data_IF_618575404053
#
_entry.id   IF_618575404053
#
_cell.length_a   1.000
_cell.length_b   1.000
_cell.length_c   1.000
_cell.angle_alpha   90.00
_cell.angle_beta   90.00
_cell.angle_gamma   90.00
#
_symmetry.space_group_name_H-M   'P 1'
#
loop_
_entity.id
_entity.type
_entity.pdbx_description
1 polymer ?
#
# COMPACT_ATOMS: atom_id res chain seq x y z
N UNK A 1 -8.65 -2.82 -19.46
CA UNK A 1 -9.92 -2.71 -18.66
C UNK A 1 -11.50 -3.10 -18.83
N UNK A 2 -10.72 -3.61 -20.31
CA UNK A 2 -12.36 -3.83 -21.47
C UNK A 2 -13.06 -4.97 -20.19
N UNK A 3 -12.90 -5.37 -19.13
CA UNK A 3 -13.50 -6.50 -18.55
C UNK A 3 -14.53 -5.69 -17.86
N UNK A 4 -14.50 -4.27 -17.60
CA UNK A 4 -15.65 -3.75 -17.06
C UNK A 4 -16.62 -2.87 -17.23
N UNK A 5 -16.20 -3.00 -19.02
CA UNK A 5 -17.70 -2.65 -19.44
C UNK A 5 -18.76 -3.63 -19.70
N UNK A 6 -19.62 -2.32 -19.25
CA UNK A 6 -21.11 -3.04 -19.26
C UNK A 6 -21.10 -4.00 -17.70
N UNK A 7 -20.53 -3.72 -16.81
CA UNK A 7 -20.36 -4.23 -15.60
C UNK A 7 -21.44 -3.17 -14.38
N UNK A 8 -22.19 -3.68 -13.41
CA UNK A 8 -22.07 -3.13 -12.73
C UNK A 8 -21.70 -2.70 -11.35
N UNK A 9 -21.87 -1.76 -10.38
CA UNK A 9 -20.48 -1.40 -9.41
C UNK A 9 -20.25 -2.46 -8.71
N UNK A 10 -21.33 -3.55 -8.05
CA UNK A 10 -20.99 -4.34 -6.99
C UNK A 10 -19.62 -5.33 -8.35
N UNK A 11 -20.10 -5.75 -9.45
CA UNK A 11 -19.55 -6.53 -10.02
C UNK A 11 -17.88 -6.06 -10.22
N UNK A 12 -17.74 -4.63 -10.39
CA UNK A 12 -16.55 -4.17 -10.85
C UNK A 12 -15.91 -4.18 -9.55
N UNK A 13 -16.55 -3.86 -8.22
CA UNK A 13 -15.73 -4.11 -7.12
C UNK A 13 -15.34 -5.44 -6.97
N UNK A 14 -16.42 -6.37 -7.16
CA UNK A 14 -15.93 -7.93 -6.82
C UNK A 14 -14.24 -8.34 -8.09
N UNK A 15 -14.53 -7.84 -8.79
CA UNK A 15 -13.70 -7.71 -9.76
C UNK A 15 -12.45 -7.25 -9.21
N UNK A 16 -12.06 -6.16 -8.63
CA UNK A 16 -10.89 -5.39 -8.45
C UNK A 16 -10.39 -6.13 -7.20
N UNK A 17 -10.75 -7.47 -6.25
CA UNK A 17 -10.24 -7.71 -5.69
C UNK A 17 -8.82 -8.85 -6.21
N UNK A 18 -9.53 -9.35 -7.44
CA UNK A 18 -8.42 -10.16 -8.23
C UNK A 18 -7.30 -9.31 -9.02
N UNK A 19 -8.30 -8.22 -9.94
CA UNK A 19 -7.37 -7.47 -10.80
C UNK A 19 -6.44 -6.87 -9.51
N UNK A 20 -6.50 -6.45 -8.52
CA UNK A 20 -5.54 -5.92 -7.76
C UNK A 20 -4.59 -6.86 -7.23
N UNK A 21 -4.97 -7.92 -7.09
CA UNK A 21 -3.46 -9.20 -6.42
C UNK A 21 -2.59 -8.78 -7.86
N UNK A 22 -2.82 -9.41 -8.97
CA UNK A 22 -2.17 -9.27 -10.29
C UNK A 22 -1.38 -8.80 -10.70
N UNK A 23 -2.16 -7.10 -9.95
CA UNK A 23 -1.19 -6.20 -10.58
C UNK A 23 -0.41 -5.83 -9.71
N UNK A 24 -0.48 -5.82 -8.38
CA UNK A 24 1.04 -5.70 -7.58
C UNK A 24 1.78 -6.48 -7.62
N UNK A 25 1.61 -7.71 -8.10
CA UNK A 25 2.23 -8.66 -8.15
C UNK A 25 3.39 -8.53 -9.55
N UNK A 26 2.51 -7.63 -10.58
CA UNK A 26 3.31 -7.52 -12.10
C UNK A 26 4.58 -6.25 -11.67
N UNK A 27 3.77 -5.48 -11.02
CA UNK A 27 3.96 -4.20 -10.41
C UNK A 27 5.59 -4.19 -9.27
N UNK A 28 5.93 -5.08 -8.72
CA UNK A 28 6.95 -5.67 -8.23
C UNK A 28 8.25 -6.30 -8.85
N UNK A 29 9.48 -5.97 -8.58
CA UNK A 29 10.81 -6.15 -9.67
C UNK A 29 11.22 -7.87 -9.19
N UNK A 30 10.54 -7.92 -7.92
CA UNK A 30 11.20 -9.70 -7.84
C UNK A 30 10.13 -9.78 -6.85
N UNK A 31 9.51 -10.91 -6.92
CA UNK A 31 8.06 -11.58 -7.00
C UNK A 31 8.44 -12.41 -5.72
N UNK A 32 9.72 -12.90 -5.30
CA UNK A 32 10.17 -13.84 -4.22
C UNK A 32 10.69 -13.01 -2.77
N UNK A 33 11.75 -12.10 -3.54
CA UNK A 33 11.49 -11.23 -2.25
C UNK A 33 10.04 -10.25 -1.57
N UNK A 34 9.04 -9.60 -2.52
CA UNK A 34 7.94 -9.32 -2.24
C UNK A 34 6.92 -10.27 -1.64
N UNK A 35 6.79 -11.63 -1.93
CA UNK A 35 6.26 -12.25 -1.24
C UNK A 35 6.61 -12.56 0.05
N UNK A 36 8.26 -12.57 0.67
CA UNK A 36 8.68 -13.23 1.52
C UNK A 36 8.49 -11.62 2.88
N UNK A 37 8.71 -10.47 2.36
CA UNK A 37 8.51 -9.32 3.02
C UNK A 37 7.20 -9.12 3.21
N UNK A 38 6.51 -9.18 2.58
CA UNK A 38 4.81 -9.42 2.48
C UNK A 38 4.41 -10.47 3.98
N UNK A 39 4.93 -12.06 4.05
CA UNK A 39 4.82 -12.72 4.91
C UNK A 39 5.48 -12.22 6.73
N UNK A 40 6.69 -11.37 6.50
CA UNK A 40 6.77 -11.15 7.64
C UNK A 40 6.34 -10.09 8.12
N UNK A 41 5.91 -9.06 7.44
CA UNK A 41 5.25 -8.02 7.47
C UNK A 41 3.63 -7.85 8.28
N UNK A 42 2.70 -9.07 7.29
CA UNK A 42 1.71 -9.65 7.68
C UNK A 42 1.79 -10.07 9.09
N UNK A 43 3.00 -11.23 9.60
CA UNK A 43 3.24 -11.98 10.94
C UNK A 43 3.80 -10.45 11.92
N UNK A 44 4.56 -9.79 11.96
CA UNK A 44 4.44 -8.62 12.84
C UNK A 44 3.01 -7.75 13.19
N UNK A 45 2.19 -7.42 11.80
CA UNK A 45 1.20 -6.90 11.93
C UNK A 45 0.32 -7.50 12.85
N UNK A 46 -0.27 -8.71 13.15
CA UNK A 46 -0.86 -10.00 13.36
C UNK A 46 -0.76 -9.75 14.96
N UNK A 47 0.49 -9.51 15.04
CA UNK A 47 1.51 -9.56 16.85
C UNK A 47 0.74 -8.31 17.28
N UNK A 48 1.11 -7.19 16.45
CA UNK A 48 0.91 -5.91 17.18
C UNK A 48 -0.54 -5.49 17.13
N UNK A 49 -1.33 -6.35 16.86
CA UNK A 49 -2.87 -5.74 16.74
C UNK A 49 -3.48 -4.50 15.54
N UNK A 50 -2.20 -5.00 14.69
CA UNK A 50 -2.63 -3.80 13.59
C UNK A 50 -3.45 -4.63 12.01
N UNK A 51 -3.88 -5.75 12.31
CA UNK A 51 -4.18 -6.28 11.12
C UNK A 51 -5.86 -6.37 11.14
N UNK A 52 -6.46 -5.26 10.85
CA UNK A 52 -7.96 -5.42 10.82
C UNK A 52 -8.38 -4.44 10.06
N UNK A 53 -9.17 -4.28 8.79
CA UNK A 53 -9.48 -3.17 8.41
C UNK A 53 -11.08 -2.40 8.81
N UNK A 54 -12.03 -3.33 9.15
CA UNK A 54 -12.87 -3.13 9.98
C UNK A 54 -12.97 -2.02 11.32
N UNK A 55 -11.63 -2.18 12.08
CA UNK A 55 -11.74 -1.24 13.26
C UNK A 55 -10.67 -0.17 12.87
N UNK A 56 -10.34 -0.10 11.72
CA UNK A 56 -9.55 0.80 10.88
C UNK A 56 -8.03 0.72 10.72
N UNK A 57 -7.48 -0.65 11.21
CA UNK A 57 -6.20 -0.79 10.69
C UNK A 57 -5.67 -1.20 9.56
N UNK A 58 -5.02 -2.11 8.87
CA UNK A 58 -5.10 -2.08 7.77
C UNK A 58 -5.44 -3.71 7.56
N UNK A 59 -5.91 -4.25 6.44
CA UNK A 59 -6.19 -5.56 6.20
C UNK A 59 -5.11 -6.16 4.88
N UNK A 60 -5.51 -7.28 4.91
CA UNK A 60 -4.27 -7.79 3.32
C UNK A 60 -3.75 -7.04 2.46
N UNK A 61 -4.18 -6.54 1.50
CA UNK A 61 -4.23 -5.74 0.93
C UNK A 61 -3.46 -4.24 1.07
N UNK A 62 -3.94 -3.18 2.03
CA UNK A 62 -3.31 -2.94 2.31
C UNK A 62 -1.44 -2.92 2.66
N UNK A 63 -1.41 -3.59 3.19
CA UNK A 63 -0.16 -4.07 4.00
C UNK A 63 0.87 -4.64 2.78
N UNK A 64 -0.38 -5.46 1.06
CA UNK A 64 0.45 -5.87 -0.16
C UNK A 64 0.76 -4.47 -0.90
N UNK A 65 0.46 -3.50 -0.31
CA UNK A 65 0.61 -2.16 -1.14
C UNK A 65 2.05 -1.49 -0.21
N UNK A 66 1.42 -1.48 1.04
CA UNK A 66 2.95 -1.03 1.44
C UNK A 66 4.04 -1.62 1.17
N UNK A 67 4.48 -3.28 1.20
CA UNK A 67 5.54 -3.48 0.63
C UNK A 67 5.73 -3.39 -0.59
N UNK A 68 4.66 -3.48 -1.70
CA UNK A 68 4.82 -3.68 -2.76
C UNK A 68 6.06 -2.53 -3.33
N UNK A 69 5.42 -1.04 -2.65
CA UNK A 69 6.20 -0.01 -3.09
C UNK A 69 7.48 0.49 -2.16
N UNK A 70 8.02 -0.40 -1.38
CA UNK A 70 9.25 -0.94 -0.55
C UNK A 70 9.92 -1.30 -1.89
N UNK A 71 9.39 -2.52 -2.35
CA UNK A 71 10.18 -3.10 -3.05
C UNK A 71 10.54 -2.59 -4.59
N UNK A 72 9.11 -2.00 -4.74
CA UNK A 72 10.34 -0.33 -6.53
C UNK A 72 10.63 0.46 -6.13
N UNK A 73 10.83 1.01 -4.76
CA UNK A 73 11.65 2.18 -4.05
C UNK A 73 13.36 1.90 -4.19
N UNK A 74 13.75 -0.06 -3.24
CA UNK A 74 14.90 -0.33 -3.71
C UNK A 74 14.49 -1.78 -4.43
N UNK A 75 14.84 -2.14 -5.25
CA UNK A 75 14.61 -3.20 -6.22
C UNK A 75 15.70 -4.03 -6.50
N UNK A 76 17.02 -3.88 -5.63
CA UNK A 76 18.46 -4.72 -5.74
C UNK A 76 18.39 -5.17 -4.06
N UNK A 77 17.53 -4.83 -3.38
CA UNK A 77 18.01 -5.20 -1.88
C UNK A 77 17.56 -6.21 -1.33
N UNK A 78 18.72 -6.75 -0.41
CA UNK A 78 18.19 -7.60 0.20
C UNK A 78 17.31 -8.06 1.05
N UNK A 79 16.98 -8.90 1.22
CA UNK A 79 15.40 -8.89 2.19
C UNK A 79 15.48 -8.37 3.33
N UNK A 80 16.78 -8.47 4.41
CA UNK A 80 17.09 -7.79 5.45
C UNK A 80 16.82 -6.40 5.44
N UNK A 81 17.47 -5.78 4.42
CA UNK A 81 17.46 -3.92 4.42
C UNK A 81 16.27 -3.77 3.77
N UNK A 82 15.58 -4.43 3.09
CA UNK A 82 14.07 -4.45 2.62
C UNK A 82 12.76 -4.02 3.67
N UNK A 83 13.29 -5.26 4.71
CA UNK A 83 12.61 -5.33 5.77
C UNK A 83 12.84 -3.63 6.63
N UNK A 84 14.06 -3.67 7.11
CA UNK A 84 14.26 -1.84 7.63
C UNK A 84 14.31 -1.31 7.17
N UNK A 85 14.14 -0.92 5.75
CA UNK A 85 13.23 0.10 4.47
C UNK A 85 12.07 0.10 5.12
N UNK A 86 11.41 -0.61 4.93
CA UNK A 86 9.58 -0.94 5.00
C UNK A 86 9.33 -0.06 6.33
N UNK A 87 9.91 -0.04 7.25
CA UNK A 87 9.59 0.64 8.61
C UNK A 87 10.26 1.78 8.51
N UNK A 88 11.65 2.17 8.29
CA UNK A 88 11.79 3.64 7.91
C UNK A 88 11.22 4.70 7.09
N UNK A 89 10.89 3.84 5.69
CA UNK A 89 9.37 4.84 5.12
C UNK A 89 8.58 4.97 5.46
N UNK A 90 8.09 3.70 6.37
CA UNK A 90 6.27 4.10 6.85
C UNK A 90 6.53 5.04 7.79
N UNK A 91 7.72 4.85 8.94
CA UNK A 91 7.67 5.95 9.89
C UNK A 91 7.71 7.15 9.78
N UNK A 92 8.25 7.39 8.44
CA UNK A 92 9.26 8.77 8.22
C UNK A 92 7.83 9.09 6.88
N UNK A 93 6.90 8.45 6.77
CA UNK A 93 5.87 9.05 5.49
C UNK A 93 4.96 10.05 6.08
N UNK A 94 5.04 11.44 4.82
CA UNK A 94 4.56 12.45 5.38
C UNK A 94 2.56 12.05 5.19
N UNK A 95 2.17 11.21 6.02
CA UNK A 95 0.77 11.60 5.80
C UNK A 95 0.24 12.69 5.79
N UNK A 96 -0.77 13.01 4.78
CA UNK A 96 -1.79 11.87 3.86
C UNK A 96 -0.76 12.01 2.31
N UNK A 97 -0.22 11.97 2.24
CA UNK A 97 0.78 11.71 0.92
C UNK A 97 -0.25 10.30 0.60
N UNK A 98 -0.64 10.49 -0.65
CA UNK A 98 -0.56 9.02 -1.15
C UNK A 98 0.26 8.19 -1.65
N UNK A 99 -0.30 6.92 -0.71
CA UNK A 99 0.38 5.77 -1.64
C UNK A 99 0.33 5.11 -2.70
N UNK A 100 1.33 5.34 -4.16
CA UNK A 100 0.56 4.98 -5.62
C UNK A 100 1.98 3.76 -5.84
N UNK A 101 1.23 2.92 -6.72
CA UNK A 101 2.10 1.79 -7.20
C UNK A 101 2.18 1.41 -8.59
N UNK A 102 1.46 2.74 -9.22
CA UNK A 102 1.72 3.10 -10.64
C UNK A 102 1.09 4.40 -10.66
N UNK A 103 0.88 5.26 -12.32
CA UNK A 103 0.43 6.41 -12.16
C UNK A 103 -1.06 5.94 -12.88
N UNK A 104 -2.12 7.17 -11.78
CA UNK A 104 -3.37 7.30 -12.11
C UNK A 104 -3.32 7.24 -13.59
N UNK A 105 -4.38 6.50 -13.93
CA UNK A 105 -4.69 6.80 -15.56
C UNK A 105 -5.80 7.98 -15.57
N UNK A 106 -5.30 8.80 -16.74
CA UNK A 106 -5.88 10.58 -16.89
C UNK A 106 -7.69 10.40 -17.43
N UNK A 107 -8.50 11.34 -17.08
CA UNK A 107 -9.33 11.22 -17.41
C UNK A 107 -9.74 11.16 -19.18
N UNK A 108 -8.73 11.71 -19.74
CA UNK A 108 -9.42 12.24 -21.35
C UNK A 108 -9.13 10.80 -21.62
N UNK A 109 -8.26 9.78 -21.20
CA UNK A 109 -8.70 8.35 -21.58
C UNK A 109 -9.63 7.84 -21.86
N UNK A 110 -11.04 8.22 -21.43
CA UNK A 110 -12.06 7.62 -20.53
C UNK A 110 -13.05 8.46 -21.04
N UNK A 111 -13.34 9.66 -21.56
CA UNK A 111 -14.07 10.85 -21.32
C UNK A 111 -14.40 10.15 -22.90
N UNK A 112 -16.10 9.76 -23.05
CA UNK A 112 -17.00 9.22 -24.11
C UNK A 112 -17.07 8.09 -24.20
N UNK A 113 -16.29 7.37 -23.41
CA UNK A 113 -16.46 5.62 -23.50
C UNK A 113 -17.03 5.17 -22.34
N UNK A 114 -18.01 3.83 -22.49
CA UNK A 114 -18.74 3.49 -21.43
C UNK A 114 -17.79 3.17 -20.32
N UNK A 115 -17.01 3.45 -20.07
CA UNK A 115 -16.05 3.60 -18.68
C UNK A 115 -16.35 4.71 -17.92
N UNK A 116 -16.79 5.61 -18.71
CA UNK A 116 -16.61 7.24 -17.95
C UNK A 116 -17.22 7.12 -16.76
N UNK A 117 -18.53 6.42 -16.60
CA UNK A 117 -19.29 6.45 -15.15
C UNK A 117 -18.59 5.56 -14.10
N UNK A 118 -17.61 4.69 -14.47
CA UNK A 118 -16.42 4.10 -13.59
C UNK A 118 -15.77 4.87 -13.09
N UNK A 119 -14.67 5.81 -13.71
CA UNK A 119 -13.88 6.99 -13.33
C UNK A 119 -14.41 7.63 -12.66
N UNK A 120 -15.59 8.26 -12.82
CA UNK A 120 -16.19 8.49 -11.31
C UNK A 120 -16.02 8.03 -10.07
N UNK A 121 -15.78 7.11 -9.96
CA UNK A 121 -16.00 6.00 -8.63
C UNK A 121 -14.39 6.43 -8.14
N UNK A 122 -13.33 6.85 -8.92
CA UNK A 122 -12.12 7.12 -9.13
C UNK A 122 -11.63 8.22 -8.05
N UNK A 123 -10.54 7.87 -7.04
CA UNK A 123 -9.93 8.61 -5.69
C UNK A 123 -9.32 9.51 -6.60
N UNK A 124 -9.63 10.93 -6.44
CA UNK A 124 -9.32 12.24 -6.59
C UNK A 124 -9.36 12.92 -5.82
N UNK A 125 -8.48 13.67 -4.83
CA UNK A 125 -8.51 14.86 -3.88
C UNK A 125 -9.04 15.83 -4.28
N UNK A 126 -8.84 16.14 -5.73
CA UNK A 126 -8.97 17.11 -6.14
C UNK A 126 -10.53 18.02 -6.08
N UNK A 127 -11.44 16.83 -6.15
CA UNK A 127 -12.74 16.41 -6.43
C UNK A 127 -13.62 15.78 -5.39
N UNK A 128 -13.50 15.21 -4.90
CA UNK A 128 -14.02 14.38 -3.73
C UNK A 128 -13.34 14.76 -2.21
N UNK A 129 -14.33 15.38 -1.85
CA UNK A 129 -13.99 16.28 -0.12
C UNK A 129 -13.78 14.73 0.45
N UNK A 130 -14.64 13.49 0.33
CA UNK A 130 -13.94 12.45 1.35
C UNK A 130 -12.61 11.89 0.77
N UNK A 131 -12.17 11.92 -0.08
CA UNK A 131 -10.29 11.65 -0.23
C UNK A 131 -10.02 12.92 -0.35
N UNK A 132 -10.25 13.96 0.13
CA UNK A 132 -9.24 15.35 0.62
C UNK A 132 -9.19 15.05 1.84
N UNK A 133 -10.02 14.07 2.64
CA UNK A 133 -10.35 13.92 4.00
C UNK A 133 -9.62 12.87 4.54
N UNK A 134 -8.93 12.00 3.99
CA UNK A 134 -7.97 10.61 4.02
C UNK A 134 -7.04 10.70 5.08
N UNK A 135 -6.57 10.13 6.02
CA UNK A 135 -5.69 10.32 7.02
C UNK A 135 -4.32 9.72 6.35
N UNK A 136 -4.39 8.14 5.76
CA UNK A 136 -3.37 7.22 5.32
C UNK A 136 -3.59 6.81 3.94
N UNK A 137 -3.85 7.29 2.67
CA UNK A 137 -4.53 6.89 1.50
C UNK A 137 -3.52 5.87 0.85
N UNK A 138 -4.03 4.31 0.87
CA UNK A 138 -3.19 3.97 -0.14
C UNK A 138 -4.34 3.48 -1.43
N UNK A 139 -3.91 3.89 -2.30
CA UNK A 139 -4.09 3.61 -3.50
C UNK A 139 -4.24 1.98 -4.66
N UNK A 140 -5.35 1.39 -4.82
CA UNK A 140 -5.50 0.05 -5.34
C UNK A 140 -4.82 0.32 -7.00
N UNK A 141 -3.71 -0.25 -7.28
CA UNK A 141 -2.99 0.35 -8.89
C UNK A 141 -4.13 -0.62 -10.07
N UNK A 142 -5.03 -0.52 -10.13
CA UNK A 142 -5.97 -0.95 -11.22
C UNK A 142 -7.22 0.20 -11.46
N UNK A 143 -7.81 0.27 -12.50
CA UNK A 143 -9.04 1.10 -12.67
C UNK A 143 -10.52 0.78 -12.60
N UNK A 144 -11.15 2.01 -11.79
CA UNK A 144 -10.80 2.72 -11.17
C UNK A 144 -9.89 2.34 -10.25
N UNK A 145 -8.99 3.29 -9.64
CA UNK A 145 -8.39 3.48 -8.60
C UNK A 145 -8.63 3.82 -7.69
N UNK A 146 -8.80 3.44 -6.53
CA UNK A 146 -9.46 3.63 -4.76
C UNK A 146 -8.61 3.57 -3.83
N UNK A 147 -9.48 4.54 -2.90
CA UNK A 147 -8.48 4.28 -1.86
C UNK A 147 -9.30 2.76 -1.05
N UNK A 148 -8.01 2.38 -0.62
CA UNK A 148 -8.67 0.73 0.24
C UNK A 148 -8.07 1.13 2.09
N UNK A 149 -8.16 2.28 2.27
CA UNK A 149 -8.07 2.20 3.37
C UNK A 149 -8.66 3.68 4.52
N UNK A 150 -10.25 3.36 4.09
CA UNK A 150 -10.73 4.71 4.42
C UNK A 150 -11.36 4.35 5.51
N UNK A 151 -11.34 3.53 6.22
CA UNK A 151 -11.55 3.29 7.52
C UNK A 151 -10.30 3.64 8.57
N UNK A 152 -8.99 4.28 7.86
CA UNK A 152 -8.19 4.62 8.92
C UNK A 152 -8.64 6.26 9.43
N UNK A 153 -8.25 6.47 10.81
CA UNK A 153 -9.01 7.80 11.64
C UNK A 153 -7.41 8.06 11.60
N UNK A 154 -7.62 9.26 12.89
CA UNK A 154 -6.89 9.93 13.11
C UNK A 154 -5.81 9.22 14.08
N UNK A 155 -6.36 8.59 14.66
CA UNK A 155 -6.24 7.74 16.25
C UNK A 155 -5.65 6.41 15.79
N UNK A 156 -6.13 5.73 15.02
CA UNK A 156 -5.08 4.38 14.62
C UNK A 156 -4.04 4.33 13.26
N UNK A 157 -4.17 5.47 12.84
CA UNK A 157 -2.80 6.66 11.93
C UNK A 157 -1.39 6.39 13.01
N UNK A 158 -2.07 6.85 14.25
CA UNK A 158 -0.85 7.56 15.12
C UNK A 158 -0.56 6.26 15.44
N UNK A 159 -1.21 5.08 15.82
CA UNK A 159 -0.80 4.08 16.19
C UNK A 159 0.41 3.22 15.68
N UNK A 160 -0.32 2.86 14.10
CA UNK A 160 0.89 2.47 13.15
C UNK A 160 1.79 3.17 12.94
N UNK A 161 2.05 4.71 12.96
CA UNK A 161 3.49 5.77 12.85
C UNK A 161 4.15 5.27 14.09
N UNK A 162 3.55 5.38 15.36
CA UNK A 162 4.21 4.73 16.40
C UNK A 162 4.87 3.06 16.22
N UNK A 163 4.30 2.00 15.68
CA UNK A 163 4.42 0.72 15.53
C UNK A 163 5.65 0.97 14.75
N UNK A 164 5.44 1.57 13.64
CA UNK A 164 6.54 1.67 12.41
C UNK A 164 8.11 2.13 13.49
N UNK A 165 7.69 3.59 13.76
CA UNK A 165 9.02 4.12 14.72
C UNK A 165 9.46 2.96 15.63
N UNK A 166 8.92 2.28 16.37
CA UNK A 166 9.13 1.16 17.76
C UNK A 166 10.10 -0.05 16.76
N UNK A 167 9.26 -0.27 15.64
CA UNK A 167 10.09 -1.65 14.78
C UNK A 167 11.19 -0.93 13.93
N UNK A 168 11.50 0.29 13.33
CA UNK A 168 12.57 0.87 12.87
C UNK A 168 13.83 0.86 13.63
N UNK A 169 13.69 1.34 15.03
CA UNK A 169 14.47 1.47 16.19
C UNK A 169 14.87 -0.08 16.56
N UNK A 170 14.16 -0.93 16.55
CA UNK A 170 14.62 -2.61 16.93
C UNK A 170 15.49 -2.75 16.01
N UNK A 171 15.48 -2.62 14.64
CA UNK A 171 16.19 -3.26 13.37
C UNK A 171 17.44 -2.45 13.56
N UNK A 172 17.62 -1.37 13.71
CA UNK A 172 18.64 -0.07 14.12
C UNK A 172 19.68 -0.44 14.47
N UNK A 173 18.84 -0.64 15.80
CA UNK A 173 19.99 -1.02 16.99
C UNK A 173 20.12 -2.74 17.21
N UNK A 174 19.87 -3.48 16.78
CA UNK A 174 20.11 -5.13 16.25
C UNK A 174 21.20 -4.87 15.00
N UNK A 175 21.47 -3.69 14.02
CA UNK A 175 22.14 -4.10 12.50
C UNK A 175 23.88 -3.40 13.97
N UNK A 176 23.74 -2.42 14.89
CA UNK A 176 24.70 -1.61 15.46
C UNK A 176 25.26 -2.65 16.55
N UNK A 177 24.92 -3.47 17.06
CA UNK A 177 24.86 -5.09 17.73
C UNK A 177 26.40 -5.65 17.26
N UNK A 178 26.10 -5.84 15.87
CA UNK A 178 27.00 -6.62 15.09
C UNK A 178 28.50 -6.65 15.48
N UNK A 179 29.22 -7.91 16.31
CA UNK A 179 30.68 -7.32 16.54
C UNK A 179 31.54 -7.56 15.19
N UNK A 180 31.05 -8.09 14.29
CA UNK A 180 31.52 -8.76 12.93
C UNK A 180 31.62 -7.71 12.11
N UNK A 181 31.49 -6.07 12.13
CA UNK A 181 31.84 -4.91 11.10
C UNK A 181 32.99 -4.63 11.46
N UNK A 182 34.73 -5.17 11.94
CA UNK A 182 35.78 -4.05 11.83
C UNK A 182 36.17 -4.84 11.14
N UNK A 183 36.38 -3.74 9.63
CA UNK A 183 37.39 -4.08 9.09
C UNK A 183 38.18 -4.92 8.39
N UNK A 184 38.02 -5.35 6.98
CA UNK A 184 38.83 -5.55 5.98
C UNK A 184 38.63 -4.86 4.60
#
# INVERSE_FOLDING_TARGET
>A
DNVLINCDEKSILSLNGYRVAERIRRLVPDQNKFRELLRIVKYWAKIRGLYSNVVGYLGGVNWAVLVARVCQMYPNAALSVLLRRFFMVWAQWEWPKPVLLCKMPAYSLFVSTPLEQVFKMQWNPLTSVRAKQAFMPLITPVFPCLNSTHNVSKSTLRVLTEEFTKAFRILNDAAGSDPGASKT
#
